data_IF_217695814355
#
_entry.id   IF_217695814355
#
_cell.length_a   1.000
_cell.length_b   1.000
_cell.length_c   1.000
_cell.angle_alpha   90.00
_cell.angle_beta   90.00
_cell.angle_gamma   90.00
#
_symmetry.space_group_name_H-M   'P 1'
#
loop_
_entity.id
_entity.type
_entity.pdbx_description
1 polymer ?
#
# COMPACT_ATOMS: atom_id res chain seq x y z
N UNK A 1 -4.24 -2.90 17.50
CA UNK A 1 -4.42 -2.81 16.46
C UNK A 1 -4.35 -1.32 15.59
N UNK A 2 -3.33 -0.95 15.27
CA UNK A 2 -2.56 0.59 14.43
C UNK A 2 -3.06 0.88 13.26
N UNK A 3 -3.50 -0.05 12.62
CA UNK A 3 -3.86 0.10 11.31
C UNK A 3 -5.42 0.01 11.08
N UNK A 4 -6.66 1.22 10.40
CA UNK A 4 -7.38 1.15 9.90
C UNK A 4 -7.71 1.02 8.46
N UNK A 5 -7.93 0.15 7.73
CA UNK A 5 -8.71 0.12 6.67
C UNK A 5 -10.32 0.71 6.83
N UNK A 6 -10.32 1.50 5.56
CA UNK A 6 -11.48 2.38 5.06
C UNK A 6 -11.86 1.89 3.94
N UNK A 7 -12.72 1.25 3.34
CA UNK A 7 -13.04 0.80 1.33
C UNK A 7 -14.53 2.13 1.79
N UNK A 8 -14.12 2.61 0.38
CA UNK A 8 -14.87 3.48 0.15
C UNK A 8 -15.04 3.49 -1.67
N UNK A 9 -15.96 2.67 -2.30
CA UNK A 9 -16.25 2.50 -3.46
C UNK A 9 -15.28 1.58 -3.94
N UNK A 10 -14.39 2.13 -4.67
CA UNK A 10 -13.23 1.39 -5.51
C UNK A 10 -11.49 1.87 -4.64
N UNK A 11 -12.11 2.52 -3.73
CA UNK A 11 -10.73 3.48 -2.82
C UNK A 11 -10.62 2.50 -1.63
N UNK A 12 -9.60 2.13 -1.30
CA UNK A 12 -9.19 1.77 -0.02
C UNK A 12 -8.27 2.60 0.71
N UNK A 13 -8.99 3.05 2.09
CA UNK A 13 -8.27 4.12 2.87
C UNK A 13 -7.45 3.52 3.69
N UNK A 14 -6.13 3.85 4.21
CA UNK A 14 -5.29 3.32 5.02
C UNK A 14 -4.81 4.30 5.95
N UNK A 15 -4.78 4.21 7.46
CA UNK A 15 -4.65 4.80 8.48
C UNK A 15 -3.72 4.51 9.62
N UNK A 16 -2.95 5.20 10.24
CA UNK A 16 -1.87 4.21 11.14
C UNK A 16 -1.05 3.43 10.43
N UNK A 17 -0.08 2.78 11.03
CA UNK A 17 0.98 1.88 11.15
C UNK A 17 0.66 1.03 9.95
N UNK A 18 1.59 0.95 9.28
CA UNK A 18 0.91 -0.20 8.30
C UNK A 18 2.25 -0.98 8.54
N UNK A 19 1.81 -2.52 8.63
CA UNK A 19 2.47 -3.22 8.96
C UNK A 19 2.63 -4.76 8.23
N UNK A 20 3.26 -5.22 7.96
CA UNK A 20 3.27 -6.84 7.02
C UNK A 20 2.52 -7.80 7.75
N UNK A 21 2.22 -7.17 8.77
CA UNK A 21 0.65 -8.61 9.50
C UNK A 21 -0.51 -8.02 9.16
N UNK A 22 -0.67 -6.51 8.60
CA UNK A 22 -1.58 -6.41 8.08
C UNK A 22 -1.86 -6.63 6.58
N UNK A 23 -1.00 -6.96 5.96
CA UNK A 23 -1.26 -7.16 4.21
C UNK A 23 -2.09 -8.20 3.82
N UNK A 24 -2.24 -9.40 4.68
CA UNK A 24 -3.16 -10.26 4.27
C UNK A 24 -4.94 -9.48 4.21
N UNK A 25 -5.28 -8.40 5.38
CA UNK A 25 -6.55 -8.11 5.14
C UNK A 25 -6.46 -7.20 3.83
N UNK A 26 -5.29 -6.59 3.74
CA UNK A 26 -5.42 -5.38 2.72
C UNK A 26 -5.71 -6.46 1.32
N UNK A 27 -5.17 -7.39 1.23
CA UNK A 27 -4.98 -7.92 -0.16
C UNK A 27 -6.31 -8.55 -0.10
N UNK A 28 -7.24 -9.28 1.25
CA UNK A 28 -8.85 -9.56 0.75
C UNK A 28 -9.45 -8.42 0.35
N UNK A 29 -9.48 -7.04 1.23
CA UNK A 29 -10.01 -5.91 0.43
C UNK A 29 -10.12 -6.07 -0.74
N UNK A 30 -8.64 -5.72 -1.18
CA UNK A 30 -8.31 -5.27 -2.61
C UNK A 30 -9.28 -6.74 -3.91
N UNK A 31 -9.01 -7.73 -3.46
CA UNK A 31 -10.03 -8.89 -4.20
C UNK A 31 -11.03 -8.69 -4.33
N UNK A 32 -12.23 -7.69 -3.39
CA UNK A 32 -13.90 -7.82 -3.26
C UNK A 32 -13.60 -6.56 -4.50
N UNK A 33 -12.65 -5.77 -4.46
CA UNK A 33 -13.15 -4.58 -5.57
C UNK A 33 -12.80 -5.23 -7.20
N UNK A 34 -13.89 -5.22 -7.65
CA UNK A 34 -14.46 -5.64 -9.11
C UNK A 34 -13.31 -4.75 -10.30
N UNK A 35 -13.11 -3.53 -9.99
CA UNK A 35 -11.87 -2.97 -10.71
C UNK A 35 -10.93 -2.32 -9.92
N UNK A 36 -9.57 -1.58 -10.85
CA UNK A 36 -8.50 -1.15 -10.37
C UNK A 36 -8.78 -0.44 -9.19
N UNK A 37 -8.43 -0.91 -7.95
CA UNK A 37 -8.63 -0.08 -6.74
C UNK A 37 -7.55 1.05 -6.48
N UNK A 38 -7.92 1.64 -5.81
CA UNK A 38 -7.05 3.31 -5.04
C UNK A 38 -6.33 2.73 -3.64
N UNK A 39 -5.09 2.94 -3.79
CA UNK A 39 -4.89 2.78 -2.09
C UNK A 39 -4.50 3.93 -1.65
N UNK A 40 -5.49 4.56 -0.73
CA UNK A 40 -5.36 6.39 -0.07
C UNK A 40 -4.00 6.11 1.23
N UNK A 41 -2.89 6.31 1.05
CA UNK A 41 -2.06 6.36 2.33
C UNK A 41 -1.35 7.45 3.17
N UNK A 42 -3.04 8.46 2.98
CA UNK A 42 -2.53 10.04 3.31
C UNK A 42 -2.23 9.85 5.09
N UNK A 43 -3.08 8.66 5.62
CA UNK A 43 -3.00 8.88 7.07
C UNK A 43 -2.18 7.51 7.17
N UNK A 44 -1.27 7.17 6.43
CA UNK A 44 -0.52 6.31 7.18
C UNK A 44 0.87 6.90 7.74
N UNK A 45 1.07 6.43 8.94
CA UNK A 45 2.45 6.85 9.69
C UNK A 45 3.71 6.45 9.81
N UNK A 46 3.81 5.05 9.93
CA UNK A 46 4.71 4.61 9.37
C UNK A 46 4.76 2.80 8.37
N UNK A 47 5.40 2.51 7.63
CA UNK A 47 5.26 1.37 6.91
C UNK A 47 6.82 0.49 7.46
N UNK A 48 6.52 -0.88 7.14
CA UNK A 48 7.75 -1.80 7.31
C UNK A 48 8.48 -2.10 5.73
N UNK A 49 9.40 -2.63 5.63
CA UNK A 49 10.10 -2.88 4.01
C UNK A 49 9.08 -4.03 3.91
N UNK A 50 8.31 -5.25 4.47
CA UNK A 50 7.49 -5.88 3.45
C UNK A 50 6.43 -4.84 3.12
N UNK A 51 5.20 -4.08 3.63
CA UNK A 51 4.73 -3.12 3.68
C UNK A 51 5.16 -2.45 2.13
N UNK A 52 6.39 -1.65 2.11
CA UNK A 52 6.62 -0.91 1.05
C UNK A 52 6.87 -1.92 -0.13
N UNK A 53 7.23 -2.95 -0.19
CA UNK A 53 7.66 -3.88 -1.05
C UNK A 53 6.13 -4.46 -1.35
N UNK A 54 4.93 -4.28 -0.76
CA UNK A 54 3.64 -5.14 -0.88
C UNK A 54 3.04 -3.43 -1.50
N UNK A 55 3.49 -2.80 -1.28
CA UNK A 55 2.60 -1.13 -2.11
C UNK A 55 3.72 -1.30 -3.51
N UNK A 56 4.37 -1.73 -3.52
CA UNK A 56 5.54 -1.77 -4.94
C UNK A 56 4.57 -2.94 -6.18
N UNK A 57 4.62 -3.96 -5.74
CA UNK A 57 3.46 -4.79 -5.77
C UNK A 57 2.35 -4.53 -6.63
N UNK A 58 1.26 -3.78 -5.83
CA UNK A 58 0.26 -3.37 -6.39
C UNK A 58 0.25 -2.60 -7.38
N UNK A 59 1.47 -1.46 -7.77
CA UNK A 59 1.32 -0.41 -8.68
C UNK A 59 2.10 -1.58 -9.68
N UNK A 60 2.28 -2.31 -9.10
CA UNK A 60 2.69 -3.18 -10.41
C UNK A 60 1.64 -3.61 -11.06
N UNK A 61 0.48 -4.03 -10.52
CA UNK A 61 -0.90 -4.60 -10.78
C UNK A 61 -1.66 -3.87 -11.31
N UNK A 62 -1.35 -2.50 -11.16
CA UNK A 62 -2.46 -1.93 -11.97
C UNK A 62 -2.94 -0.90 -10.54
N UNK A 63 -2.74 -1.39 -9.40
CA UNK A 63 -3.69 -0.29 -8.34
C UNK A 63 -2.52 0.69 -8.03
N UNK A 64 -3.46 1.68 -7.97
CA UNK A 64 -3.07 3.33 -7.93
C UNK A 64 -2.57 3.95 -6.43
N UNK A 65 -1.28 3.78 -6.14
CA UNK A 65 -1.00 4.13 -4.65
C UNK A 65 -0.82 5.57 -4.66
N UNK A 66 -1.80 6.28 -3.86
CA UNK A 66 -1.81 7.69 -3.65
C UNK A 66 -1.61 8.72 -2.37
N UNK A 67 -1.00 9.78 -2.13
CA UNK A 67 -1.33 10.38 -0.93
C UNK A 67 0.03 9.57 -0.10
N UNK A 68 0.39 9.21 -0.94
CA UNK A 68 2.26 9.08 -0.11
C UNK A 68 3.06 9.99 0.86
N UNK A 69 3.61 9.90 2.00
CA UNK A 69 4.27 10.69 2.45
C UNK A 69 5.08 10.53 1.77
N UNK A 70 6.13 11.83 1.96
CA UNK A 70 7.41 11.57 0.92
C UNK A 70 8.60 10.63 1.53
N UNK A 71 8.66 10.61 2.69
CA UNK A 71 8.58 8.82 3.35
C UNK A 71 9.05 8.01 2.76
N UNK A 72 7.45 7.86 2.45
CA UNK A 72 7.31 6.51 2.27
C UNK A 72 7.72 6.23 0.80
N UNK A 73 7.13 7.26 0.59
CA UNK A 73 7.33 7.00 -1.78
C UNK A 73 9.14 7.09 -1.99
N UNK A 74 9.96 7.63 -1.10
CA UNK A 74 11.27 7.66 -1.19
C UNK A 74 11.53 5.83 -1.23
N UNK A 75 11.24 5.32 0.13
CA UNK A 75 11.64 4.08 0.17
C UNK A 75 11.15 3.08 -0.72
N UNK A 76 9.44 3.36 -1.03
CA UNK A 76 9.56 2.19 -2.31
C UNK A 76 10.31 2.86 -3.74
N UNK A 77 10.66 3.59 -3.79
CA UNK A 77 12.07 3.86 -5.05
C UNK A 77 12.97 3.11 -4.46
N UNK A 78 13.81 2.95 -3.39
CA UNK A 78 14.40 2.63 -2.99
C UNK A 78 14.57 0.68 -3.40
N UNK A 79 13.25 0.65 -2.71
CA UNK A 79 12.76 -1.04 -2.87
C UNK A 79 12.96 -1.35 -3.95
N UNK A 80 12.42 -0.82 -5.12
CA UNK A 80 12.27 -0.91 -6.26
C UNK A 80 13.64 -1.04 -7.37
N UNK A 81 14.51 -0.47 -7.29
CA UNK A 81 16.08 -0.19 -7.41
C UNK A 81 16.39 -1.14 -6.95
N UNK A 82 15.89 -2.05 -5.78
CA UNK A 82 16.59 -3.37 -5.25
C UNK A 82 16.10 -4.55 -6.26
N UNK A 83 15.01 -4.64 -6.31
CA UNK A 83 14.11 -5.58 -6.96
C UNK A 83 13.99 -5.84 -8.42
N UNK A 84 15.29 -4.64 -9.07
CA UNK A 84 15.67 -4.69 -10.10
C UNK A 84 16.02 -5.65 -10.76
N UNK A 85 16.20 -6.36 -11.69
CA UNK A 85 17.09 -7.35 -12.06
C UNK A 85 17.95 -6.68 -13.14
N UNK A 86 19.14 -6.96 -12.95
CA UNK A 86 20.04 -6.17 -14.24
C UNK A 86 19.85 -7.70 -15.52
#
# INVERSE_FOLDING_TARGET
MTLKIERIQAQIRLSGDLRCEDLEQIKTELEKCKVPAVLNLEEVNLADVESVRFLNACETKGISVVHCSPYITKWMLQERAHMKKP
#
